data_IF_075687545013
#
_entry.id   IF_075687545013
#
_cell.length_a   1.000
_cell.length_b   1.000
_cell.length_c   1.000
_cell.angle_alpha   90.00
_cell.angle_beta   90.00
_cell.angle_gamma   90.00
#
_symmetry.space_group_name_H-M   'P 1'
#
loop_
_entity.id
_entity.type
_entity.pdbx_description
1 polymer ?
#
# COMPACT_ATOMS: atom_id res chain seq x y z
N UNK A 1 -8.62 -1.81 24.23
CA UNK A 1 -9.59 -2.50 23.06
C UNK A 1 -8.29 -2.59 21.84
N UNK A 2 -8.59 -3.40 21.88
CA UNK A 2 -8.12 -4.26 20.54
C UNK A 2 -8.66 -3.41 19.26
N UNK A 3 -8.10 -2.30 18.69
CA UNK A 3 -8.51 -1.59 17.28
C UNK A 3 -8.79 -2.57 16.36
N UNK A 4 -9.62 -2.80 15.88
CA UNK A 4 -9.98 -3.71 14.63
C UNK A 4 -8.66 -3.77 13.64
N UNK A 5 -7.81 -4.41 13.10
CA UNK A 5 -6.85 -4.19 12.74
C UNK A 5 -7.27 -4.56 11.20
N UNK A 6 -7.73 -3.08 10.34
CA UNK A 6 -8.42 -2.89 9.19
C UNK A 6 -7.14 -3.68 8.25
N UNK A 7 -8.33 -4.42 7.09
CA UNK A 7 -7.19 -4.65 6.06
C UNK A 7 -6.77 -3.59 5.21
N UNK A 8 -5.55 -3.29 5.03
CA UNK A 8 -5.20 -2.29 3.72
C UNK A 8 -4.73 -3.62 2.12
N UNK A 9 -5.41 -2.06 0.98
CA UNK A 9 -5.07 -2.44 -0.38
C UNK A 9 -4.28 -1.57 -0.46
N UNK A 10 -3.74 -2.36 -1.64
CA UNK A 10 -2.76 -1.83 -2.45
C UNK A 10 -4.45 -1.73 -3.96
N UNK A 11 -3.53 -0.74 -4.92
CA UNK A 11 -4.87 -0.29 -5.52
C UNK A 11 -3.56 0.04 -6.90
N UNK A 12 -4.89 -0.33 -8.46
CA UNK A 12 -3.81 -0.62 -10.05
C UNK A 12 -4.94 0.25 -10.08
N UNK A 13 -5.00 1.37 -11.30
CA UNK A 13 -6.08 1.63 -11.79
C UNK A 13 -5.93 0.96 -13.37
N UNK A 14 -6.58 0.79 -14.16
CA UNK A 14 -6.73 -0.01 -15.38
C UNK A 14 -7.92 0.24 -15.83
N UNK A 15 -7.58 1.06 -17.37
CA UNK A 15 -9.11 0.96 -17.96
C UNK A 15 -10.67 1.68 -17.08
N UNK A 16 -9.87 3.19 -16.45
CA UNK A 16 -11.10 2.96 -15.27
C UNK A 16 -11.51 2.29 -14.39
N UNK A 17 -11.44 1.38 -14.11
CA UNK A 17 -11.64 0.26 -13.07
C UNK A 17 -10.31 0.10 -11.86
N UNK A 18 -10.54 0.15 -10.46
CA UNK A 18 -9.55 -0.05 -9.87
C UNK A 18 -9.66 -1.56 -9.05
N UNK A 19 -8.01 -2.10 -10.02
CA UNK A 19 -8.28 -3.44 -8.59
C UNK A 19 -7.54 -3.20 -7.52
N UNK A 20 -8.15 -3.97 -6.52
CA UNK A 20 -7.34 -4.03 -4.98
C UNK A 20 -6.75 -5.34 -4.76
N UNK A 21 -5.49 -5.14 -4.17
CA UNK A 21 -4.66 -6.24 -4.52
C UNK A 21 -4.24 -6.37 -2.03
N UNK A 22 -5.05 -7.01 -1.46
CA UNK A 22 -4.70 -7.06 -0.21
C UNK A 22 -2.30 -7.09 0.27
N UNK A 23 -2.83 -6.25 1.25
CA UNK A 23 -1.27 -6.02 1.72
C UNK A 23 -1.14 -7.61 2.65
N UNK A 24 0.01 -8.21 2.74
CA UNK A 24 0.08 -9.47 3.86
C UNK A 24 0.41 -8.53 5.23
N UNK A 25 -0.71 -8.47 5.99
CA UNK A 25 -0.96 -7.95 7.38
C UNK A 25 0.14 -8.37 8.22
N UNK A 26 0.06 -10.03 7.95
CA UNK A 26 0.89 -10.51 8.93
C UNK A 26 2.23 -9.75 9.02
N UNK A 27 3.33 -9.49 7.98
CA UNK A 27 4.11 -9.53 7.23
C UNK A 27 4.47 -7.92 7.67
N UNK A 28 3.10 -7.49 7.09
CA UNK A 28 3.29 -5.58 7.65
C UNK A 28 3.16 -5.32 9.04
N UNK A 29 2.67 -6.22 9.78
CA UNK A 29 2.44 -5.85 11.41
C UNK A 29 3.97 -5.94 12.15
N UNK A 30 4.29 -6.97 11.55
CA UNK A 30 5.95 -7.77 11.91
C UNK A 30 7.07 -6.96 11.59
N UNK A 31 7.29 -5.90 10.51
CA UNK A 31 7.83 -5.73 9.96
C UNK A 31 8.16 -4.50 9.22
N UNK A 32 6.24 -3.81 9.31
CA UNK A 32 6.50 -2.59 8.59
C UNK A 32 6.83 -2.44 7.57
N UNK A 33 7.30 -3.28 6.68
CA UNK A 33 7.22 -3.21 5.18
C UNK A 33 6.32 -3.78 4.32
N UNK A 34 5.98 -2.92 3.59
CA UNK A 34 5.17 -4.09 2.14
C UNK A 34 5.58 -5.17 1.64
N UNK A 35 5.30 -6.18 1.88
CA UNK A 35 5.70 -7.39 0.84
C UNK A 35 4.86 -7.65 0.09
N UNK A 36 5.01 -7.27 -1.51
CA UNK A 36 4.39 -7.75 -2.70
C UNK A 36 4.51 -9.09 -3.50
N UNK A 37 4.41 -10.12 -3.65
CA UNK A 37 4.48 -10.96 -4.87
C UNK A 37 4.89 -10.47 -6.25
N UNK A 38 5.81 -11.03 -7.10
CA UNK A 38 6.28 -10.04 -8.26
C UNK A 38 5.17 -9.96 -9.43
N UNK A 39 4.64 -11.24 -9.26
CA UNK A 39 3.27 -11.50 -10.23
C UNK A 39 2.12 -10.61 -9.95
N UNK A 40 1.83 -9.58 -8.65
CA UNK A 40 1.19 -8.30 -8.73
C UNK A 40 1.66 -7.23 -8.75
N UNK A 41 3.04 -7.10 -8.95
CA UNK A 41 3.59 -5.82 -9.37
C UNK A 41 3.46 -5.14 -10.78
N UNK A 42 2.61 -4.22 -10.86
CA UNK A 42 2.17 -3.72 -12.11
C UNK A 42 2.37 -1.97 -12.34
N UNK A 43 2.85 -1.16 -12.86
CA UNK A 43 3.11 -0.01 -13.33
C UNK A 43 1.62 1.14 -12.89
N UNK A 44 2.01 2.12 -12.03
CA UNK A 44 0.99 2.75 -11.57
C UNK A 44 0.40 1.83 -9.93
N UNK A 45 0.89 1.12 -9.40
CA UNK A 45 0.56 0.60 -7.92
C UNK A 45 0.57 1.60 -7.38
N UNK A 46 -0.75 1.83 -6.32
CA UNK A 46 -0.42 2.99 -5.47
C UNK A 46 -1.45 2.50 -3.95
N UNK A 47 -0.85 3.24 -2.93
CA UNK A 47 -1.70 3.10 -1.26
C UNK A 47 -2.02 4.52 -1.62
N UNK A 48 -3.31 4.55 -1.49
CA UNK A 48 -3.76 6.07 -1.17
C UNK A 48 -3.69 6.07 0.83
N UNK A 49 -3.37 7.30 1.03
CA UNK A 49 -3.33 7.84 2.54
C UNK A 49 -3.86 9.15 2.38
N UNK A 50 -4.13 9.49 3.87
CA UNK A 50 -4.27 10.96 4.26
C UNK A 50 -3.09 11.79 4.17
N UNK A 51 -3.28 13.22 3.31
CA UNK A 51 -2.44 14.32 3.98
C UNK A 51 -2.51 15.13 4.98
N UNK A 52 -1.56 15.05 6.01
CA UNK A 52 -1.60 15.65 7.53
C UNK A 52 -1.94 17.00 7.49
N UNK A 53 -1.23 17.71 6.26
CA UNK A 53 -1.26 18.93 5.66
C UNK A 53 -2.16 19.84 5.85
N UNK A 54 -2.78 19.14 4.53
CA UNK A 54 -3.76 19.96 3.65
C UNK A 54 -5.16 19.41 4.35
N UNK A 55 -5.34 19.36 5.21
CA UNK A 55 -7.08 18.74 5.95
C UNK A 55 -7.77 17.93 5.08
N UNK A 56 -7.28 16.56 5.38
CA UNK A 56 -8.40 15.17 5.05
C UNK A 56 -8.28 15.05 3.45
N UNK A 57 -7.18 15.42 2.88
CA UNK A 57 -7.19 15.02 1.74
C UNK A 57 -6.42 13.82 1.41
N UNK A 58 -6.86 12.84 0.48
CA UNK A 58 -6.73 11.61 0.02
C UNK A 58 -5.90 11.73 -0.95
N UNK A 59 -4.21 11.16 -1.10
CA UNK A 59 -3.48 10.94 -1.74
C UNK A 59 -2.98 9.98 -1.95
N UNK A 60 -2.17 9.86 -3.48
CA UNK A 60 -1.87 8.69 -4.18
C UNK A 60 -0.27 8.27 -3.72
N UNK A 61 0.45 7.33 -3.06
CA UNK A 61 1.86 6.81 -2.87
C UNK A 61 1.81 5.50 -3.52
N UNK A 62 2.54 6.14 -4.88
CA UNK A 62 3.23 5.12 -6.15
C UNK A 62 3.72 4.19 -5.23
N UNK A 63 3.71 3.17 -5.46
CA UNK A 63 4.66 1.93 -5.73
C UNK A 63 5.70 1.58 -6.45
N UNK A 64 6.58 2.56 -7.14
CA UNK A 64 6.97 2.42 -8.55
C UNK A 64 8.30 1.72 -7.80
N UNK A 65 9.05 1.44 -9.19
CA UNK A 65 10.65 0.32 -9.26
C UNK A 65 11.28 1.19 -8.64
N UNK A 66 11.63 2.47 -8.35
CA UNK A 66 13.13 3.07 -7.50
C UNK A 66 12.73 3.19 -6.20
N UNK A 67 11.63 2.94 -5.71
CA UNK A 67 10.74 2.67 -4.11
C UNK A 67 11.23 1.37 -3.46
N UNK A 68 11.58 0.26 -4.47
CA UNK A 68 11.85 -0.99 -4.04
C UNK A 68 13.10 -1.07 -3.03
N UNK A 69 12.98 -1.57 -1.85
CA UNK A 69 13.95 -1.16 -1.14
C UNK A 69 14.98 -3.00 -0.38
N UNK A 70 13.96 -3.53 -1.31
CA UNK A 70 14.90 -4.97 -0.87
C UNK A 70 13.51 -5.79 -2.04
N UNK A 71 14.52 -7.17 -2.81
CA UNK A 71 13.83 -8.01 -3.26
C UNK A 71 14.40 -9.16 -2.92
N UNK A 72 13.61 -10.34 -2.85
CA UNK A 72 13.99 -11.93 -3.39
C UNK A 72 13.16 -12.84 -4.45
N UNK A 73 13.33 -13.92 -4.46
CA UNK A 73 12.89 -14.61 -5.66
C UNK A 73 11.47 -14.77 -6.09
N UNK A 74 10.81 -14.17 -5.44
CA UNK A 74 9.36 -14.23 -5.40
C UNK A 74 8.55 -12.97 -4.88
N UNK A 75 8.95 -12.07 -4.35
CA UNK A 75 8.30 -10.99 -3.30
C UNK A 75 9.53 -9.61 -4.10
N UNK A 76 8.88 -8.54 -4.00
CA UNK A 76 9.76 -7.00 -3.64
C UNK A 76 9.26 -6.79 -2.16
N UNK A 77 9.97 -5.96 -1.66
CA UNK A 77 9.69 -5.71 -0.59
C UNK A 77 9.87 -3.76 -0.37
N UNK A 78 8.92 -3.08 0.08
CA UNK A 78 8.56 -1.79 0.06
C UNK A 78 8.29 -1.46 1.45
N UNK A 79 9.28 -0.01 1.44
CA UNK A 79 9.18 0.55 3.27
C UNK A 79 7.40 0.81 2.80
N UNK A 80 7.31 1.00 4.22
CA UNK A 80 5.56 1.79 4.03
C UNK A 80 6.26 2.58 5.40
N UNK A 81 5.83 4.39 4.74
CA UNK A 81 6.58 5.63 5.21
C UNK A 81 5.87 6.09 6.08
N UNK A 82 3.82 5.05 6.08
CA UNK A 82 3.29 5.89 7.24
C UNK A 82 2.76 5.22 7.79
N UNK A 83 1.81 5.76 8.86
CA UNK A 83 1.30 5.12 10.03
C UNK A 83 0.08 4.71 9.08
N UNK A 84 -0.42 2.61 10.13
CA UNK A 84 -1.37 2.37 9.27
C UNK A 84 -2.51 3.39 9.87
N UNK A 85 -2.93 3.98 10.59
CA UNK A 85 -4.12 5.23 10.85
C UNK A 85 -4.07 5.63 9.63
N UNK A 86 -2.96 6.20 9.00
CA UNK A 86 -3.54 7.30 7.90
C UNK A 86 -3.74 6.49 6.49
N UNK A 87 -3.54 5.50 6.19
CA UNK A 87 -4.02 4.81 5.52
C UNK A 87 -5.35 4.91 5.17
N UNK A 88 -5.80 4.56 3.67
CA UNK A 88 -7.05 5.01 3.43
C UNK A 88 -8.16 4.07 2.21
N UNK A 89 -8.81 3.14 3.03
CA UNK A 89 -9.51 2.23 1.00
C UNK A 89 -10.28 3.09 0.91
N UNK A 90 -10.60 4.51 0.85
CA UNK A 90 -11.66 4.72 0.36
C UNK A 90 -11.19 5.17 -1.12
N UNK A 91 -12.31 4.75 -1.55
CA UNK A 91 -12.06 4.68 -3.18
C UNK A 91 -13.47 6.43 -2.97
N UNK A 92 -12.68 7.65 -3.62
CA UNK A 92 -13.68 8.70 -3.88
C UNK A 92 -13.85 8.24 -5.31
#
# INVERSE_FOLDING_TARGET
MIGKMRTIYLKVKQNGFFRKISVDMAFLAAHKIIRLPKYYFEEGLFLSHKNKSEGSSIEEYYLTRDKIKNEDNDFYYFKLPFKIEEITDISV
#
